data_IF_917380756612
#
_entry.id   IF_917380756612
#
_cell.length_a   1.000
_cell.length_b   1.000
_cell.length_c   1.000
_cell.angle_alpha   90.00
_cell.angle_beta   90.00
_cell.angle_gamma   90.00
#
_symmetry.space_group_name_H-M   'P 1'
#
loop_
_entity.id
_entity.type
_entity.pdbx_description
1 polymer ?
#
# COMPACT_ATOMS: atom_id res chain seq x y z
N UNK A 1 6.89 13.12 -23.27
CA UNK A 1 7.02 12.28 -23.90
C UNK A 1 6.98 10.49 -22.99
N UNK A 2 8.18 10.83 -22.29
CA UNK A 2 9.43 10.31 -21.56
C UNK A 2 7.85 9.21 -20.19
N UNK A 3 7.25 10.82 -19.62
CA UNK A 3 6.58 10.64 -18.07
C UNK A 3 5.26 9.76 -18.67
N UNK A 4 4.59 10.17 -19.48
CA UNK A 4 3.53 9.43 -20.04
C UNK A 4 4.11 7.66 -20.18
N UNK A 5 5.20 7.40 -21.27
CA UNK A 5 5.16 6.45 -21.29
C UNK A 5 5.51 5.46 -20.08
N UNK A 6 6.29 6.06 -19.34
CA UNK A 6 6.45 5.87 -17.96
C UNK A 6 5.00 5.40 -17.11
N UNK A 7 4.23 6.05 -16.97
CA UNK A 7 2.78 6.02 -16.50
C UNK A 7 2.55 4.98 -17.21
N UNK A 8 2.13 4.67 -18.44
CA UNK A 8 1.41 3.60 -19.18
C UNK A 8 2.28 2.13 -18.73
N UNK A 9 3.82 2.25 -18.45
CA UNK A 9 4.22 0.68 -18.28
C UNK A 9 4.16 0.52 -16.42
N UNK A 10 4.18 2.11 -15.75
CA UNK A 10 3.58 1.45 -14.39
C UNK A 10 2.53 0.49 -13.99
N UNK A 11 1.47 1.24 -14.78
CA UNK A 11 0.04 0.72 -14.75
C UNK A 11 -0.25 -0.52 -15.22
N UNK A 12 0.71 -0.76 -16.39
CA UNK A 12 0.58 -2.00 -17.36
C UNK A 12 1.12 -3.64 -16.23
N UNK A 13 2.46 -2.86 -14.98
CA UNK A 13 3.59 -3.67 -14.83
C UNK A 13 2.63 -4.33 -13.17
N UNK A 14 1.97 -3.04 -12.30
CA UNK A 14 0.89 -3.52 -11.63
C UNK A 14 -0.48 -4.47 -11.95
N UNK A 15 -0.87 -4.35 -13.01
CA UNK A 15 -2.31 -5.10 -13.32
C UNK A 15 -1.32 -6.63 -13.41
N UNK A 16 -0.47 -6.56 -14.39
CA UNK A 16 0.15 -7.86 -15.01
C UNK A 16 0.96 -8.86 -14.06
N UNK A 17 1.24 -7.99 -13.60
CA UNK A 17 2.77 -8.77 -12.24
C UNK A 17 2.56 -8.71 -11.06
N UNK A 18 1.50 -8.19 -10.51
CA UNK A 18 1.29 -8.12 -8.62
C UNK A 18 0.17 -8.93 -8.95
N UNK A 19 0.31 -10.07 -7.99
CA UNK A 19 -0.99 -10.22 -7.11
C UNK A 19 -1.12 -10.70 -5.79
N UNK A 20 0.05 -9.72 -5.20
CA UNK A 20 0.13 -10.24 -3.57
C UNK A 20 -0.70 -9.09 -3.39
N UNK A 21 -1.18 -9.27 -2.01
CA UNK A 21 -2.67 -9.17 -1.07
C UNK A 21 -1.77 -8.53 -0.15
N UNK A 22 -1.63 -7.52 0.59
CA UNK A 22 -1.42 -6.87 1.59
C UNK A 22 -2.75 -5.97 2.54
N UNK A 23 -2.93 -6.62 3.79
CA UNK A 23 -3.82 -6.55 4.38
C UNK A 23 -3.21 -5.06 5.84
N UNK A 24 -4.06 -4.08 6.01
CA UNK A 24 -3.67 -3.16 6.71
C UNK A 24 -4.83 -2.61 7.88
N UNK A 25 -4.65 -2.86 9.28
CA UNK A 25 -5.32 -1.75 10.25
C UNK A 25 -4.77 -1.23 11.17
N UNK A 26 -5.51 -0.10 11.19
CA UNK A 26 -5.35 1.38 11.95
C UNK A 26 -6.00 2.15 12.61
N UNK A 27 -5.73 2.59 13.26
CA UNK A 27 -6.43 4.17 13.45
C UNK A 27 -6.78 5.28 12.39
N UNK A 28 -8.26 5.83 12.03
CA UNK A 28 -8.34 6.52 11.10
C UNK A 28 -8.14 8.05 11.54
N UNK A 29 -7.74 8.68 11.47
CA UNK A 29 -7.32 10.15 12.28
C UNK A 29 -8.00 11.07 11.12
N UNK A 30 -7.97 11.53 9.84
CA UNK A 30 -8.76 12.10 9.21
C UNK A 30 -8.50 11.34 7.44
N UNK A 31 -9.74 11.92 7.36
CA UNK A 31 -10.34 11.83 5.73
C UNK A 31 -10.49 12.72 4.60
N UNK A 32 -10.62 12.41 2.98
CA UNK A 32 -10.65 13.83 2.34
C UNK A 32 -11.41 12.87 0.66
N UNK A 33 -12.58 13.11 0.84
CA UNK A 33 -12.68 12.56 -0.40
C UNK A 33 -13.70 13.69 -1.63
N UNK A 34 -12.70 14.19 -2.93
CA UNK A 34 -12.46 15.54 -3.45
C UNK A 34 -12.25 14.91 -4.88
N UNK A 35 -12.80 15.34 -6.21
CA UNK A 35 -12.80 14.75 -7.65
C UNK A 35 -12.49 13.35 -7.68
N UNK A 36 -13.32 12.15 -6.85
CA UNK A 36 -12.80 11.30 -7.35
C UNK A 36 -11.81 10.49 -6.28
N UNK A 37 -10.82 11.33 -5.74
CA UNK A 37 -9.82 10.65 -5.19
C UNK A 37 -10.25 11.11 -3.54
N UNK A 38 -9.42 9.69 -2.97
CA UNK A 38 -9.47 9.43 -1.75
C UNK A 38 -8.39 9.72 -1.18
N UNK A 39 -8.10 10.25 0.10
CA UNK A 39 -6.86 10.63 1.18
C UNK A 39 -7.11 10.34 2.45
N UNK A 40 -6.67 9.44 3.18
CA UNK A 40 -6.60 8.68 4.50
C UNK A 40 -5.34 9.11 4.86
N UNK A 41 -5.51 9.43 6.40
CA UNK A 41 -4.57 9.61 7.65
C UNK A 41 -4.46 8.50 8.13
N UNK A 42 -3.80 7.59 8.44
CA UNK A 42 -4.30 6.77 10.08
C UNK A 42 -2.90 7.07 10.99
N UNK A 43 -3.13 6.31 11.69
CA UNK A 43 -2.40 6.21 13.23
C UNK A 43 -2.53 5.40 13.69
N UNK A 44 -1.09 4.60 13.91
CA UNK A 44 -0.93 3.41 14.53
C UNK A 44 -1.11 2.53 13.78
N UNK A 45 -1.07 2.50 12.79
CA UNK A 45 -1.19 1.39 11.79
C UNK A 45 -0.37 0.22 11.58
N UNK A 46 -0.48 -0.74 11.24
CA UNK A 46 0.06 -2.55 11.24
C UNK A 46 -0.57 -2.92 9.70
N UNK A 47 0.80 -3.76 9.28
CA UNK A 47 0.77 -4.27 7.99
C UNK A 47 0.93 -5.45 7.82
N UNK A 48 -0.23 -6.51 7.46
CA UNK A 48 0.07 -7.85 7.03
C UNK A 48 0.01 -7.96 6.13
N UNK A 49 1.54 -8.56 5.73
CA UNK A 49 1.58 -9.25 4.73
C UNK A 49 0.78 -10.97 4.57
N UNK A 50 0.70 -11.19 3.19
CA UNK A 50 -0.21 -12.62 3.56
C UNK A 50 0.68 -13.61 3.21
N UNK A 51 1.62 -13.55 3.24
CA UNK A 51 2.64 -14.53 2.73
C UNK A 51 3.16 -15.54 3.71
N UNK A 52 2.21 -16.82 3.95
CA UNK A 52 2.89 -18.14 4.91
C UNK A 52 4.25 -18.46 4.90
N UNK A 53 4.81 -17.76 4.52
CA UNK A 53 6.35 -18.59 4.92
C UNK A 53 7.51 -17.63 5.00
N UNK A 54 7.72 -16.24 5.14
CA UNK A 54 8.58 -15.05 5.98
C UNK A 54 8.21 -14.91 7.10
N UNK A 55 8.43 -14.87 8.16
CA UNK A 55 9.04 -14.41 9.34
C UNK A 55 9.89 -13.57 9.63
N UNK A 56 9.63 -12.77 9.26
CA UNK A 56 11.01 -11.52 9.85
C UNK A 56 10.83 -10.83 10.75
N UNK A 57 11.49 -11.58 12.29
CA UNK A 57 11.45 -11.14 13.23
C UNK A 57 12.26 -9.70 13.12
N UNK A 58 11.68 -8.67 13.93
CA UNK A 58 11.99 -7.60 14.65
C UNK A 58 11.34 -6.58 15.46
N UNK A 59 10.96 -7.05 16.50
CA UNK A 59 10.48 -6.04 17.72
C UNK A 59 12.06 -5.91 18.55
N UNK A 60 12.23 -4.78 18.72
CA UNK A 60 12.54 -4.63 20.45
C UNK A 60 12.10 -3.47 20.70
N UNK A 61 11.51 -3.64 21.63
CA UNK A 61 11.21 -2.94 23.19
C UNK A 61 12.31 -2.49 23.66
N UNK A 62 12.58 -1.12 23.56
CA UNK A 62 13.63 0.24 24.30
C UNK A 62 12.80 1.33 24.12
#
# INVERSE_FOLDING_TARGET
>A
KVLSEFDRSINLALDKRINKKVQFTGKLSTYRFCDNVWTLVLKDFQVKDNNPGQHNTAAPST
#
